data_IF_186139796081
#
_entry.id   IF_186139796081
#
_cell.length_a   1.000
_cell.length_b   1.000
_cell.length_c   1.000
_cell.angle_alpha   90.00
_cell.angle_beta   90.00
_cell.angle_gamma   90.00
#
_symmetry.space_group_name_H-M   'P 1'
#
loop_
_entity.id
_entity.type
_entity.pdbx_description
1 polymer ?
#
# COMPACT_ATOMS: atom_id res chain seq x y z
N UNK A 1 -43.55 13.52 -19.08
CA UNK A 1 -42.12 13.97 -18.11
C UNK A 1 -41.25 13.17 -17.57
N UNK A 2 -40.66 12.80 -19.09
CA UNK A 2 -39.67 11.83 -19.23
C UNK A 2 -38.36 11.23 -19.42
N UNK A 3 -37.61 12.61 -19.49
CA UNK A 3 -36.53 13.06 -20.30
C UNK A 3 -35.27 13.61 -19.80
N UNK A 4 -35.37 14.55 -18.61
CA UNK A 4 -34.84 15.08 -17.70
C UNK A 4 -33.24 14.40 -17.55
N UNK A 5 -33.51 12.83 -16.77
CA UNK A 5 -32.44 12.42 -16.59
C UNK A 5 -31.69 12.18 -18.04
N UNK A 6 -32.52 11.41 -18.79
CA UNK A 6 -31.50 11.74 -20.39
C UNK A 6 -30.81 12.65 -20.67
N UNK A 7 -31.10 14.22 -20.70
CA UNK A 7 -30.59 15.10 -21.23
C UNK A 7 -29.68 15.77 -20.10
N UNK A 8 -29.51 15.00 -18.86
CA UNK A 8 -28.67 15.56 -18.22
C UNK A 8 -27.18 14.80 -18.20
N UNK A 9 -27.53 13.79 -18.65
CA UNK A 9 -26.34 12.50 -18.79
C UNK A 9 -25.54 12.64 -20.53
N UNK A 10 -26.35 13.05 -21.20
CA UNK A 10 -26.23 13.72 -22.57
C UNK A 10 -25.36 14.94 -22.47
N UNK A 11 -25.58 16.37 -21.42
CA UNK A 11 -25.52 17.29 -21.34
C UNK A 11 -23.88 17.03 -20.57
N UNK A 12 -23.93 15.84 -19.38
CA UNK A 12 -22.48 15.96 -19.07
C UNK A 12 -21.31 15.16 -20.05
N UNK A 13 -21.61 14.25 -21.06
CA UNK A 13 -21.01 13.61 -21.79
C UNK A 13 -20.57 14.36 -22.88
N UNK A 14 -21.14 15.42 -23.35
CA UNK A 14 -21.13 16.35 -24.33
C UNK A 14 -20.07 17.68 -23.85
N UNK A 15 -19.99 18.15 -22.19
CA UNK A 15 -19.65 18.83 -21.67
C UNK A 15 -18.07 17.88 -21.46
N UNK A 16 -17.94 16.97 -21.03
CA UNK A 16 -16.76 15.89 -20.90
C UNK A 16 -15.84 16.22 -22.16
N UNK A 17 -16.69 15.75 -23.52
CA UNK A 17 -16.16 15.78 -24.60
C UNK A 17 -15.56 17.10 -25.23
N UNK A 18 -16.26 18.33 -24.87
CA UNK A 18 -15.84 19.93 -25.27
C UNK A 18 -14.74 19.68 -24.43
N UNK A 19 -14.49 19.60 -22.99
CA UNK A 19 -13.52 19.76 -22.22
C UNK A 19 -12.53 18.98 -22.78
N UNK A 20 -12.79 17.96 -23.27
CA UNK A 20 -11.76 16.97 -23.98
C UNK A 20 -11.10 17.62 -25.06
N UNK A 21 -11.33 17.85 -25.69
CA UNK A 21 -11.66 19.04 -26.92
C UNK A 21 -10.70 20.16 -26.86
N UNK A 22 -10.70 20.78 -26.17
CA UNK A 22 -10.12 22.28 -25.08
C UNK A 22 -9.00 21.62 -24.41
N UNK A 23 -8.66 20.53 -24.15
CA UNK A 23 -7.42 20.25 -23.11
C UNK A 23 -7.73 20.23 -21.92
N UNK A 24 -8.71 20.92 -21.26
CA UNK A 24 -9.29 20.38 -20.00
C UNK A 24 -9.71 19.33 -19.57
N UNK A 25 -8.75 18.45 -19.35
CA UNK A 25 -8.90 17.34 -18.58
C UNK A 25 -9.33 17.18 -16.93
N UNK A 26 -10.29 16.35 -16.90
CA UNK A 26 -10.96 16.43 -15.31
C UNK A 26 -9.60 15.88 -14.52
N UNK A 27 -9.48 16.94 -13.76
CA UNK A 27 -8.68 16.84 -12.33
C UNK A 27 -8.87 15.70 -11.54
N UNK A 28 -7.39 14.76 -11.50
CA UNK A 28 -7.48 13.95 -10.70
C UNK A 28 -7.57 14.79 -9.04
N UNK A 29 -8.31 14.92 -8.29
CA UNK A 29 -8.85 15.02 -6.85
C UNK A 29 -8.60 14.07 -5.85
N UNK A 30 -7.13 14.76 -5.05
CA UNK A 30 -6.77 14.21 -4.25
C UNK A 30 -6.78 14.54 -2.66
N UNK A 31 -7.71 13.83 -1.85
CA UNK A 31 -7.10 14.76 -0.23
C UNK A 31 -5.92 14.01 0.05
N UNK A 32 -5.39 15.08 1.14
CA UNK A 32 -4.14 14.78 2.10
C UNK A 32 -4.70 14.72 3.51
N UNK A 33 -4.25 14.29 4.45
CA UNK A 33 -4.48 14.18 5.50
C UNK A 33 -3.15 15.07 6.04
N UNK A 34 -3.28 15.95 6.97
CA UNK A 34 -1.99 16.98 7.41
C UNK A 34 -1.80 16.58 8.90
N UNK A 35 -2.43 16.15 9.47
CA UNK A 35 -1.96 15.80 11.26
C UNK A 35 -1.63 14.30 11.22
N UNK A 36 -0.72 14.44 12.03
CA UNK A 36 0.07 12.99 12.11
C UNK A 36 1.33 13.32 11.70
N UNK A 37 2.26 14.13 10.94
CA UNK A 37 3.21 14.33 10.60
C UNK A 37 4.00 14.96 12.39
N UNK A 38 5.38 14.18 11.79
CA UNK A 38 6.50 14.47 12.84
C UNK A 38 7.51 15.74 12.35
N UNK A 39 7.07 16.41 10.96
CA UNK A 39 7.31 17.74 10.50
C UNK A 39 6.25 18.77 10.50
N UNK A 40 5.11 18.27 11.18
CA UNK A 40 4.18 19.41 11.38
C UNK A 40 3.14 19.41 10.04
N UNK A 41 2.04 20.19 10.18
CA UNK A 41 1.10 20.02 8.72
C UNK A 41 1.67 21.14 7.76
N UNK A 42 2.31 22.22 8.11
CA UNK A 42 3.02 22.90 7.39
C UNK A 42 3.79 22.82 6.39
N UNK A 43 4.63 21.89 6.68
CA UNK A 43 5.25 20.35 5.43
C UNK A 43 4.68 19.89 4.65
N UNK A 44 3.16 19.17 5.20
CA UNK A 44 2.13 18.15 4.61
C UNK A 44 1.25 19.57 3.42
N UNK A 45 1.38 20.69 3.73
CA UNK A 45 0.86 21.85 3.26
C UNK A 45 1.53 22.40 2.01
N UNK A 46 3.32 22.44 2.17
CA UNK A 46 4.22 22.50 1.64
C UNK A 46 4.54 21.55 0.31
N UNK A 47 4.11 19.80 0.75
CA UNK A 47 4.13 18.98 -0.07
C UNK A 47 2.66 19.15 -1.30
N UNK A 48 1.83 19.27 -0.52
CA UNK A 48 0.76 19.24 -1.26
C UNK A 48 0.31 20.60 -2.39
N UNK A 49 1.31 21.87 -2.21
CA UNK A 49 1.13 22.99 -3.28
C UNK A 49 2.29 22.36 -4.02
N UNK A 50 3.30 21.62 -3.80
CA UNK A 50 4.72 21.52 -4.66
C UNK A 50 3.93 20.70 -5.90
N UNK A 51 3.07 19.52 -5.45
CA UNK A 51 2.25 18.36 -6.01
C UNK A 51 1.20 19.06 -7.24
N UNK A 52 0.36 19.73 -7.10
CA UNK A 52 -0.27 20.56 -8.15
C UNK A 52 0.38 21.44 -8.95
N UNK A 53 2.18 21.93 -8.28
CA UNK A 53 2.91 22.31 -9.41
C UNK A 53 3.65 21.20 -10.35
N UNK A 54 4.14 20.50 -9.80
CA UNK A 54 5.02 19.35 -10.72
C UNK A 54 3.75 18.11 -11.08
N UNK A 55 2.46 17.96 -10.78
CA UNK A 55 1.21 17.03 -11.50
C UNK A 55 0.39 18.37 -11.63
N UNK A 56 0.24 18.79 -12.70
CA UNK A 56 -1.01 19.65 -13.32
C UNK A 56 -2.10 18.91 -12.92
N UNK A 57 -2.48 17.99 -13.51
CA UNK A 57 -3.44 16.78 -13.91
C UNK A 57 -3.94 16.59 -12.49
N UNK A 58 -3.65 16.91 -11.17
CA UNK A 58 -4.01 16.91 -9.79
C UNK A 58 -4.38 17.67 -9.29
N UNK A 59 -5.71 18.25 -8.68
CA UNK A 59 -6.09 19.23 -7.67
C UNK A 59 -6.16 18.26 -6.53
N UNK A 60 -5.55 19.60 -5.75
CA UNK A 60 -5.07 18.43 -3.88
C UNK A 60 -6.05 19.46 -3.22
N UNK A 61 -7.26 18.43 -2.01
CA UNK A 61 -7.73 18.43 -1.07
C UNK A 61 -7.01 18.12 0.45
N UNK A 62 -7.08 19.93 1.45
CA UNK A 62 -6.29 19.30 2.45
C UNK A 62 -7.65 18.75 3.31
N UNK A 63 -7.05 18.08 4.30
CA UNK A 63 -8.22 17.25 5.54
C UNK A 63 -7.02 17.38 6.84
N UNK A 64 -7.28 18.52 7.80
CA UNK A 64 -6.98 18.73 8.77
C UNK A 64 -7.01 20.58 9.62
N UNK A 65 -5.84 20.79 10.42
CA UNK A 65 -6.14 22.49 11.09
C UNK A 65 -6.67 23.50 9.98
N UNK A 66 -7.49 24.27 10.64
CA UNK A 66 -7.18 25.51 9.88
C UNK A 66 -6.21 26.02 9.78
N UNK A 67 -5.60 26.13 8.65
CA UNK A 67 -4.24 26.93 7.93
C UNK A 67 -4.43 27.82 6.33
N UNK A 68 -3.78 29.11 6.82
CA UNK A 68 -4.15 30.03 5.36
C UNK A 68 -3.36 29.49 4.32
N UNK A 69 -4.17 29.05 3.52
CA UNK A 69 -3.62 28.31 2.03
C UNK A 69 -4.77 28.64 0.91
N UNK A 70 -4.29 28.25 -0.33
CA UNK A 70 -4.98 28.60 -1.38
C UNK A 70 -5.99 27.47 -1.95
N UNK A 71 -5.51 25.98 -1.07
CA UNK A 71 -5.84 24.94 -1.08
C UNK A 71 -7.17 25.32 -0.71
N UNK A 72 -8.21 23.97 -1.12
CA UNK A 72 -9.32 23.67 -0.66
C UNK A 72 -8.75 22.61 0.76
N UNK A 73 -9.76 23.11 1.61
CA UNK A 73 -9.10 22.48 3.07
C UNK A 73 -10.57 22.17 4.14
N UNK A 74 -11.02 20.93 4.22
CA UNK A 74 -11.75 20.18 5.41
C UNK A 74 -10.97 20.69 6.48
N UNK A 75 -11.37 21.10 7.37
CA UNK A 75 -11.15 21.46 8.67
C UNK A 75 -11.04 20.17 9.52
N UNK A 76 -10.18 19.69 10.38
CA UNK A 76 -10.36 18.47 11.35
C UNK A 76 -9.77 19.04 12.08
N UNK A 77 -9.63 18.55 13.47
CA UNK A 77 -9.04 19.26 14.99
C UNK A 77 -8.31 17.60 15.83
N UNK A 78 -8.23 16.52 14.57
CA UNK A 78 -7.75 15.68 15.53
C UNK A 78 -7.78 14.53 14.53
N UNK A 79 -6.18 13.29 14.32
CA UNK A 79 -6.20 12.58 13.79
C UNK A 79 -7.44 11.40 13.34
N UNK A 80 -8.02 11.01 14.49
CA UNK A 80 -9.79 10.93 14.68
C UNK A 80 -10.49 10.91 13.44
N UNK A 81 -10.68 12.44 13.55
CA UNK A 81 -11.96 13.64 12.70
C UNK A 81 -11.14 13.33 11.05
N UNK A 82 -9.99 13.61 10.90
CA UNK A 82 -9.30 13.67 9.73
C UNK A 82 -9.62 12.22 8.95
N UNK A 83 -9.46 11.27 9.74
CA UNK A 83 -9.59 10.04 8.65
C UNK A 83 -11.18 9.68 8.45
N UNK A 84 -11.86 10.41 9.31
CA UNK A 84 -13.41 10.07 9.43
C UNK A 84 -13.40 11.20 8.15
N UNK A 85 -12.99 11.79 8.48
CA UNK A 85 -13.60 12.66 6.98
C UNK A 85 -12.90 13.01 5.60
N UNK A 86 -11.63 12.06 5.71
CA UNK A 86 -11.10 11.35 4.65
C UNK A 86 -12.09 10.65 3.69
N UNK A 87 -12.37 9.61 5.23
CA UNK A 87 -13.23 8.53 4.27
C UNK A 87 -13.83 8.43 3.84
N UNK A 88 -15.25 9.62 4.31
CA UNK A 88 -16.21 10.22 3.85
C UNK A 88 -16.25 10.65 2.52
N UNK A 89 -15.24 11.62 2.20
CA UNK A 89 -14.80 12.36 0.87
C UNK A 89 -14.64 11.48 -0.29
N UNK A 90 -14.28 9.98 0.12
CA UNK A 90 -14.02 8.92 -1.38
C UNK A 90 -15.12 8.15 -1.30
N UNK A 91 -16.09 7.96 -0.25
CA UNK A 91 -17.21 7.14 0.04
C UNK A 91 -18.13 7.96 -0.86
N UNK A 92 -18.01 9.12 -0.77
CA UNK A 92 -19.29 10.18 -1.43
C UNK A 92 -19.14 10.59 -2.79
N UNK A 93 -17.60 10.19 -3.03
CA UNK A 93 -16.74 10.44 -4.10
C UNK A 93 -16.61 11.80 -4.67
N UNK A 94 -16.43 12.75 -3.75
CA UNK A 94 -15.74 14.32 -3.89
C UNK A 94 -14.61 14.27 -3.68
N UNK A 95 -13.95 13.10 -3.73
CA UNK A 95 -12.31 13.05 -3.85
C UNK A 95 -12.41 11.35 -4.83
N UNK A 96 -11.41 11.94 -5.62
CA UNK A 96 -11.38 10.15 -6.18
C UNK A 96 -9.90 9.37 -5.50
N UNK A 97 -9.44 10.06 -4.82
CA UNK A 97 -7.66 9.43 -4.31
C UNK A 97 -7.50 10.14 -2.63
N UNK A 98 -7.02 9.54 -1.51
CA UNK A 98 -6.73 9.96 -0.37
C UNK A 98 -4.57 9.51 -0.34
N UNK A 99 -3.89 10.56 0.51
CA UNK A 99 -2.69 10.71 1.30
C UNK A 99 -3.20 10.17 2.19
N UNK A 100 -2.56 9.64 3.61
CA UNK A 100 -2.46 9.58 4.68
C UNK A 100 -1.10 8.97 5.04
N UNK A 101 -0.67 9.11 6.25
CA UNK A 101 0.11 8.43 6.95
C UNK A 101 -0.16 7.26 7.85
N UNK A 102 -1.21 6.82 8.14
CA UNK A 102 -1.94 5.59 8.32
C UNK A 102 -3.34 5.31 8.07
N UNK A 103 -3.40 3.50 7.55
CA UNK A 103 -4.94 3.49 7.52
C UNK A 103 -4.46 1.82 7.15
N UNK A 104 -5.61 1.36 8.13
CA UNK A 104 -5.98 0.26 8.31
C UNK A 104 -6.18 -0.61 6.86
N UNK A 105 -5.81 -1.40 6.11
CA UNK A 105 -5.74 -2.29 5.20
C UNK A 105 -6.48 -3.87 5.19
N UNK A 106 -7.67 -4.16 4.88
CA UNK A 106 -7.97 -5.15 4.66
C UNK A 106 -6.95 -6.27 4.51
N UNK A 107 -7.36 -7.65 5.16
CA UNK A 107 -5.85 -8.39 4.82
C UNK A 107 -6.24 -9.26 3.37
N UNK A 108 -5.47 -9.18 2.87
CA UNK A 108 -5.17 -9.55 1.47
C UNK A 108 -4.63 -7.59 0.46
N UNK A 109 -4.37 -6.89 1.57
CA UNK A 109 -3.88 -5.82 0.52
C UNK A 109 -2.93 -5.16 1.12
N UNK A 110 -2.47 -5.04 0.21
CA UNK A 110 -0.70 -4.29 0.88
C UNK A 110 0.02 -3.03 -0.14
N UNK A 111 0.24 -2.73 0.04
CA UNK A 111 0.80 -0.90 -0.66
C UNK A 111 2.17 -1.35 -1.34
N UNK A 112 2.30 -1.12 -2.65
CA UNK A 112 3.33 -1.03 -4.13
C UNK A 112 4.15 0.24 -3.85
N UNK A 113 5.31 0.19 -3.40
CA UNK A 113 5.91 1.55 -3.15
C UNK A 113 6.65 1.77 -4.32
N UNK A 114 7.12 3.18 -4.54
CA UNK A 114 7.85 3.42 -5.95
C UNK A 114 9.23 4.24 -5.15
N UNK A 115 10.47 3.78 -5.48
CA UNK A 115 12.03 3.78 -5.36
C UNK A 115 12.89 4.63 -5.94
N UNK A 116 13.14 5.62 -6.08
CA UNK A 116 14.51 6.23 -6.71
C UNK A 116 15.75 5.51 -6.35
N UNK A 117 16.36 4.50 -7.20
CA UNK A 117 17.43 3.85 -7.14
C UNK A 117 18.69 4.82 -7.01
N UNK A 118 19.05 5.06 -5.61
CA UNK A 118 20.59 6.01 -5.93
C UNK A 118 21.83 5.60 -6.57
N UNK A 119 22.02 4.83 -7.18
CA UNK A 119 22.90 4.98 -8.02
C UNK A 119 22.92 4.72 -9.70
N UNK A 120 21.93 4.48 -9.68
CA UNK A 120 20.82 5.35 -11.50
C UNK A 120 20.21 6.68 -11.79
N UNK A 121 20.03 6.71 -10.80
CA UNK A 121 18.48 7.37 -10.84
C UNK A 121 17.15 7.06 -11.60
N UNK A 122 17.16 5.43 -11.29
CA UNK A 122 15.79 4.97 -12.05
C UNK A 122 15.10 4.82 -10.72
N UNK A 123 13.59 4.84 -11.52
CA UNK A 123 12.81 4.27 -10.41
C UNK A 123 12.23 3.12 -10.54
N UNK A 124 12.47 2.22 -9.74
CA UNK A 124 11.84 1.15 -9.06
C UNK A 124 11.01 0.24 -8.20
N UNK A 125 9.60 -0.05 -8.51
CA UNK A 125 8.68 -0.54 -7.81
C UNK A 125 9.08 -1.66 -6.75
N UNK A 126 8.60 -1.47 -5.43
CA UNK A 126 9.03 -2.53 -4.45
C UNK A 126 7.48 -3.07 -4.38
N UNK A 127 7.21 -4.04 -4.08
CA UNK A 127 6.06 -5.21 -4.70
C UNK A 127 4.81 -5.16 -3.17
N UNK A 128 5.68 -4.77 -1.82
CA UNK A 128 4.94 -4.54 -0.93
C UNK A 128 5.63 -4.09 0.38
N UNK A 129 5.24 -3.16 0.64
CA UNK A 129 5.53 -1.91 2.12
C UNK A 129 5.12 -1.74 3.52
N UNK A 130 3.94 -1.84 3.06
CA UNK A 130 2.79 -1.85 4.82
C UNK A 130 1.62 -2.89 4.45
N UNK A 131 0.87 -3.52 4.99
CA UNK A 131 -0.20 -4.26 4.83
C UNK A 131 0.53 -6.23 4.74
N UNK A 132 -0.74 -6.83 4.21
CA UNK A 132 -0.45 -8.26 4.24
C UNK A 132 -1.71 -8.97 3.20
N UNK A 133 -0.83 -9.49 2.03
CA UNK A 133 -1.64 -10.22 1.41
C UNK A 133 -2.16 -11.26 1.81
N UNK A 134 -1.33 -12.06 2.09
CA UNK A 134 -1.70 -13.78 3.36
C UNK A 134 -0.95 -14.16 4.18
N UNK A 135 -1.06 -14.53 4.95
CA UNK A 135 -0.82 -15.00 6.31
C UNK A 135 1.17 -16.08 5.73
N UNK A 136 0.79 -16.68 5.23
CA UNK A 136 2.57 -17.59 4.73
C UNK A 136 2.33 -16.41 3.68
N UNK A 137 3.95 -15.79 4.08
CA UNK A 137 5.26 -15.92 3.54
C UNK A 137 4.90 -15.41 2.24
N UNK A 138 5.55 -17.11 1.76
CA UNK A 138 5.37 -17.26 0.13
C UNK A 138 4.27 -17.27 -0.56
N UNK A 139 3.31 -17.14 0.07
CA UNK A 139 1.81 -16.63 -0.55
C UNK A 139 2.18 -15.36 -0.60
N UNK A 140 2.23 -14.86 0.49
CA UNK A 140 2.17 -13.31 -0.04
C UNK A 140 3.10 -12.28 -0.82
N UNK A 141 4.47 -13.41 -0.73
CA UNK A 141 5.15 -12.47 -2.00
C UNK A 141 4.96 -13.01 -3.12
N UNK A 142 4.06 -14.09 -3.90
CA UNK A 142 3.48 -14.66 -4.63
C UNK A 142 2.38 -13.33 -5.45
N UNK A 143 1.59 -13.28 -4.29
CA UNK A 143 0.98 -12.25 -4.52
C UNK A 143 0.88 -11.00 -4.42
N UNK A 144 2.26 -10.85 -4.12
CA UNK A 144 2.98 -9.09 -3.86
C UNK A 144 3.00 -8.83 -5.33
N UNK A 145 3.92 -9.74 -6.11
CA UNK A 145 4.57 -9.86 -7.00
C UNK A 145 3.29 -9.77 -8.89
N UNK A 146 2.27 -10.21 -8.20
CA UNK A 146 0.84 -9.78 -8.89
C UNK A 146 0.19 -8.50 -8.86
N UNK A 147 0.30 -7.68 -7.62
CA UNK A 147 0.34 -6.64 -7.23
C UNK A 147 1.47 -5.97 -7.90
N UNK A 148 2.65 -5.74 -8.26
CA UNK A 148 3.80 -4.80 -8.15
C UNK A 148 3.60 -5.02 -10.18
N UNK A 149 3.63 -5.94 -10.86
CA UNK A 149 2.90 -6.42 -12.16
C UNK A 149 1.93 -5.46 -12.36
N UNK A 150 0.55 -5.34 -11.46
CA UNK A 150 -0.63 -4.50 -12.10
C UNK A 150 -0.46 -2.98 -11.89
N UNK A 151 0.31 -2.59 -10.61
CA UNK A 151 0.89 -1.00 -10.69
C UNK A 151 1.84 -0.71 -11.68
N UNK A 152 2.99 -1.68 -12.39
CA UNK A 152 3.57 -1.22 -13.36
C UNK A 152 3.18 -1.30 -14.84
N UNK A 153 2.06 -2.25 -14.90
CA UNK A 153 0.95 -2.11 -16.13
C UNK A 153 0.66 -0.44 -16.10
N UNK A 154 -0.39 -0.17 -14.62
CA UNK A 154 -1.01 0.95 -14.70
C UNK A 154 0.16 2.36 -14.77
N UNK A 155 1.26 2.29 -14.78
CA UNK A 155 2.50 3.46 -15.39
C UNK A 155 2.80 3.22 -16.09
N UNK A 156 1.87 2.66 -17.42
CA UNK A 156 2.35 2.16 -18.86
C UNK A 156 3.76 1.19 -19.43
N UNK A 157 3.94 0.58 -18.53
CA UNK A 157 4.79 -0.33 -18.11
C UNK A 157 4.49 -1.93 -18.71
N UNK A 158 4.52 -2.23 -20.45
CA UNK A 158 4.08 -2.98 -20.74
C UNK A 158 4.49 -4.51 -20.51
N UNK A 159 5.58 -4.58 -20.75
CA UNK A 159 6.36 -6.12 -20.22
C UNK A 159 7.53 -6.03 -19.12
N UNK A 160 6.80 -5.43 -17.75
CA UNK A 160 7.92 -5.19 -16.50
C UNK A 160 8.62 -6.77 -16.22
N UNK A 161 9.80 -6.33 -16.03
CA UNK A 161 11.15 -7.18 -15.41
C UNK A 161 10.66 -7.18 -14.06
N UNK A 162 10.66 -8.49 -13.41
CA UNK A 162 10.42 -8.86 -11.93
C UNK A 162 11.90 -9.60 -11.51
N UNK A 163 12.04 -9.18 -10.20
CA UNK A 163 13.51 -9.50 -9.49
C UNK A 163 13.03 -9.40 -8.12
N UNK A 164 13.61 -10.87 -7.66
CA UNK A 164 13.32 -11.10 -6.10
C UNK A 164 14.42 -11.19 -5.48
N UNK A 165 13.77 -10.26 -4.45
CA UNK A 165 14.88 -9.86 -2.96
C UNK A 165 15.18 -11.66 -2.52
N UNK A 166 16.69 -11.38 -2.89
CA UNK A 166 17.50 -12.80 -2.29
C UNK A 166 17.15 -13.05 -0.27
N UNK A 167 15.67 -12.68 -0.41
CA UNK A 167 15.42 -12.95 1.91
C UNK A 167 15.16 -14.79 1.48
N UNK A 168 14.54 -14.43 2.54
CA UNK A 168 13.67 -16.16 2.95
C UNK A 168 12.81 -16.32 2.19
N UNK A 169 12.18 -16.73 1.61
CA UNK A 169 11.27 -17.71 0.56
C UNK A 169 11.75 -17.48 -0.67
N UNK A 170 12.42 -16.65 -1.21
CA UNK A 170 12.54 -16.43 -2.39
C UNK A 170 12.57 -17.56 -3.59
N UNK A 171 13.27 -18.27 -3.09
CA UNK A 171 13.56 -19.60 -3.80
C UNK A 171 12.31 -19.81 -4.48
N UNK A 172 11.65 -20.17 -3.37
CA UNK A 172 10.57 -21.22 -3.60
C UNK A 172 8.90 -19.86 -4.36
N UNK A 173 9.21 -18.59 -4.37
CA UNK A 173 8.67 -17.93 -5.19
C UNK A 173 9.31 -18.05 -6.38
N UNK A 174 10.54 -17.58 -6.63
CA UNK A 174 10.81 -17.87 -7.59
C UNK A 174 10.40 -19.30 -8.90
N UNK A 175 10.17 -20.14 -8.07
CA UNK A 175 10.17 -21.70 -8.53
C UNK A 175 8.11 -21.55 -8.87
N UNK A 176 7.24 -20.79 -7.71
CA UNK A 176 6.12 -20.67 -8.35
C UNK A 176 5.66 -19.34 -9.25
N UNK A 177 6.08 -18.49 -9.59
CA UNK A 177 6.21 -17.71 -10.75
C UNK A 177 6.41 -18.26 -12.04
N UNK A 178 7.86 -19.37 -11.72
CA UNK A 178 8.38 -20.17 -13.00
C UNK A 178 7.43 -20.58 -13.62
N UNK A 179 7.04 -21.49 -12.39
CA UNK A 179 5.27 -22.40 -12.79
C UNK A 179 4.12 -21.76 -13.34
N UNK A 180 3.85 -20.10 -12.96
CA UNK A 180 3.40 -19.57 -13.65
C UNK A 180 3.60 -19.22 -15.04
N UNK A 181 4.68 -18.63 -15.45
CA UNK A 181 5.02 -18.31 -16.46
C UNK A 181 5.13 -19.35 -17.48
N UNK A 182 5.64 -20.87 -17.30
CA UNK A 182 5.16 -22.13 -18.25
C UNK A 182 4.02 -22.08 -18.31
N UNK A 183 3.17 -21.63 -17.45
CA UNK A 183 1.42 -22.08 -18.14
C UNK A 183 0.70 -20.61 -18.47
N UNK A 184 1.87 -19.68 -19.14
CA UNK A 184 0.93 -18.21 -20.33
C UNK A 184 1.19 -16.94 -19.29
N UNK A 185 1.39 -17.11 -18.04
CA UNK A 185 1.62 -16.03 -17.36
C UNK A 185 2.45 -15.23 -17.61
N UNK A 186 2.52 -13.80 -18.62
CA UNK A 186 3.47 -13.00 -18.91
C UNK A 186 4.06 -11.65 -17.98
N UNK A 187 5.48 -12.10 -17.95
CA UNK A 187 6.64 -11.01 -17.33
C UNK A 187 7.93 -11.39 -17.58
N UNK A 188 8.46 -10.32 -17.42
CA UNK A 188 10.26 -11.09 -17.82
C UNK A 188 10.99 -10.56 -16.38
N UNK A 189 11.86 -12.13 -16.45
CA UNK A 189 13.12 -12.02 -15.68
C UNK A 189 13.86 -10.69 -15.58
N UNK A 190 14.01 -10.11 -14.73
CA UNK A 190 14.66 -9.06 -14.04
C UNK A 190 16.76 -9.96 -14.46
N UNK A 191 17.30 -9.62 -14.95
CA UNK A 191 18.88 -10.17 -14.22
C UNK A 191 20.06 -9.05 -13.85
N UNK A 192 19.98 -10.11 -12.83
CA UNK A 192 21.08 -9.20 -11.41
C UNK A 192 21.93 -8.43 -12.36
N UNK A 193 22.61 -7.31 -11.70
CA UNK A 193 23.93 -7.12 -12.08
C UNK A 193 25.38 -7.64 -12.09
N UNK A 194 25.02 -8.49 -11.99
CA UNK A 194 26.20 -9.66 -11.06
C UNK A 194 26.80 -10.43 -12.23
N UNK A 195 28.03 -11.40 -12.31
CA UNK A 195 28.31 -12.15 -13.26
C UNK A 195 27.46 -13.63 -12.92
N UNK A 196 26.96 -13.61 -12.03
CA UNK A 196 25.62 -14.52 -12.31
C UNK A 196 24.53 -14.62 -12.83
N UNK A 197 24.02 -13.44 -12.97
CA UNK A 197 23.47 -13.30 -13.59
C UNK A 197 21.63 -13.96 -13.14
N UNK A 198 20.68 -14.19 -13.49
CA UNK A 198 19.28 -14.42 -12.94
C UNK A 198 18.58 -13.67 -12.23
N UNK A 199 16.82 -13.91 -11.83
CA UNK A 199 16.47 -13.02 -11.35
C UNK A 199 16.06 -13.08 -10.16
N UNK A 200 17.20 -13.43 -8.67
CA UNK A 200 17.40 -12.91 -7.27
C UNK A 200 18.57 -11.88 -7.24
N UNK A 201 17.47 -10.73 -6.60
CA UNK A 201 18.46 -9.77 -6.39
C UNK A 201 19.08 -9.54 -5.52
N UNK A 202 20.34 -8.36 -5.05
CA UNK A 202 20.84 -8.38 -3.94
C UNK A 202 21.13 -6.68 -3.75
N UNK A 203 21.61 -6.43 -2.33
CA UNK A 203 21.72 -5.34 -1.85
C UNK A 203 21.64 -4.18 -3.48
N UNK A 204 23.15 -4.58 -4.08
CA UNK A 204 23.28 -3.96 -5.26
C UNK A 204 22.27 -3.48 -6.57
N UNK A 205 21.76 -4.65 -6.95
CA UNK A 205 20.76 -4.50 -7.42
C UNK A 205 19.61 -3.42 -6.88
N UNK A 206 19.31 -3.61 -6.16
CA UNK A 206 18.24 -2.38 -5.33
C UNK A 206 18.93 -1.25 -5.63
N UNK A 207 20.40 -1.00 -5.27
CA UNK A 207 20.75 0.28 -5.37
C UNK A 207 20.91 0.94 -6.99
N UNK A 208 21.47 0.23 -7.92
CA UNK A 208 20.76 0.47 -8.87
C UNK A 208 19.61 0.38 -9.97
N UNK A 209 18.54 -0.41 -8.96
CA UNK A 209 17.56 -0.27 -9.66
C UNK A 209 17.08 -1.64 -10.99
N UNK A 210 17.54 -2.67 -10.82
CA UNK A 210 18.33 -3.64 -11.90
C UNK A 210 16.32 -3.70 -12.35
N UNK A 211 15.67 -4.08 -11.70
CA UNK A 211 14.38 -4.69 -11.97
C UNK A 211 13.52 -3.77 -12.20
N UNK A 212 12.31 -3.39 -12.76
CA UNK A 212 11.16 -2.87 -12.60
C UNK A 212 10.12 -2.73 -11.58
N UNK A 213 10.09 -4.33 -11.09
CA UNK A 213 9.53 -4.80 -9.91
C UNK A 213 9.95 -5.62 -9.07
N UNK A 214 10.72 -4.75 -7.81
CA UNK A 214 11.49 -5.60 -6.92
C UNK A 214 10.14 -6.15 -5.82
N UNK A 215 9.96 -7.65 -5.93
CA UNK A 215 9.46 -8.40 -4.98
C UNK A 215 10.23 -9.26 -3.57
N UNK A 216 9.74 -8.68 -2.78
CA UNK A 216 10.33 -8.99 -1.51
C UNK A 216 8.80 -9.16 -0.48
N UNK A 217 9.22 -9.41 0.91
CA UNK A 217 8.54 -9.25 1.63
C UNK A 217 7.82 -8.08 2.14
N UNK A 218 6.81 -7.39 2.61
CA UNK A 218 6.28 -6.31 3.13
C UNK A 218 7.49 -5.43 4.13
N UNK A 219 7.78 -6.36 5.09
CA UNK A 219 8.72 -5.88 6.00
C UNK A 219 10.11 -5.54 5.67
N UNK A 220 10.44 -6.51 4.75
CA UNK A 220 11.81 -6.28 4.05
C UNK A 220 11.52 -4.91 2.84
N UNK A 221 10.83 -4.76 2.01
CA UNK A 221 10.16 -3.55 1.55
C UNK A 221 9.73 -2.28 2.13
N UNK A 222 9.39 -2.20 3.27
CA UNK A 222 9.04 -0.98 4.69
C UNK A 222 10.38 -0.63 4.72
N UNK A 223 11.29 -1.58 5.23
CA UNK A 223 12.96 -0.69 5.36
C UNK A 223 13.28 -0.27 4.57
N UNK A 224 13.56 -0.97 2.97
CA UNK A 224 14.30 -0.23 1.68
C UNK A 224 13.66 0.86 1.31
N UNK A 225 12.16 1.12 1.88
CA UNK A 225 11.88 2.34 1.56
C UNK A 225 12.32 3.39 2.36
N UNK A 226 12.34 3.56 4.03
CA UNK A 226 12.81 4.39 4.98
C UNK A 226 13.89 4.41 4.64
N UNK A 227 15.23 3.13 4.49
CA UNK A 227 16.40 3.92 4.20
C UNK A 227 16.87 4.56 3.06
N UNK A 228 16.36 4.16 2.16
CA UNK A 228 16.54 5.04 0.61
C UNK A 228 16.04 6.62 0.84
N UNK A 229 14.82 6.50 1.15
CA UNK A 229 14.23 7.74 1.09
C UNK A 229 14.56 8.76 1.97
N UNK A 230 15.51 8.44 3.34
CA UNK A 230 15.98 9.24 4.18
C UNK A 230 17.66 9.24 4.37
N UNK A 231 18.07 8.43 3.37
CA UNK A 231 19.52 7.80 3.67
C UNK A 231 20.23 9.31 3.57
N UNK A 232 20.16 10.33 2.85
CA UNK A 232 21.16 11.64 3.19
C UNK A 232 20.75 12.33 4.35
N UNK A 233 19.65 12.06 5.33
CA UNK A 233 19.09 13.15 6.42
C UNK A 233 19.72 12.33 7.51
N UNK A 234 20.18 11.01 8.03
CA UNK A 234 20.10 9.98 8.77
C UNK A 234 18.86 9.83 9.43
N UNK A 235 18.04 9.38 8.79
CA UNK A 235 16.73 8.69 9.04
C UNK A 235 15.17 9.81 9.43
N UNK A 236 15.56 10.76 9.64
CA UNK A 236 14.38 11.41 10.47
C UNK A 236 13.29 12.31 9.78
N UNK A 237 13.74 12.44 8.29
CA UNK A 237 13.28 13.21 7.39
C UNK A 237 13.42 12.57 5.48
N UNK A 238 12.33 12.09 5.14
CA UNK A 238 12.51 11.31 4.35
C UNK A 238 12.06 12.17 2.96
N UNK A 239 13.34 12.54 2.13
CA UNK A 239 13.69 13.78 1.00
C UNK A 239 13.24 12.84 -0.47
N UNK A 240 13.69 11.41 -0.45
CA UNK A 240 13.30 10.91 -1.96
C UNK A 240 12.37 10.04 -1.95
N UNK A 241 12.32 9.28 -3.00
CA UNK A 241 10.99 8.31 -3.23
C UNK A 241 9.09 9.31 -3.60
N UNK A 242 8.63 8.14 -3.37
CA UNK A 242 7.37 8.55 -3.78
C UNK A 242 5.98 7.81 -2.83
N UNK A 243 6.90 7.81 -1.06
CA UNK A 243 6.11 7.22 -0.28
C UNK A 243 6.32 5.84 -0.21
N UNK A 244 4.98 5.20 0.40
CA UNK A 244 4.61 3.55 0.69
C UNK A 244 4.07 2.90 -0.41
N UNK A 245 3.36 4.32 -1.39
CA UNK A 245 2.50 3.96 -2.41
C UNK A 245 1.06 3.10 -2.07
N UNK A 246 0.46 3.20 -2.70
CA UNK A 246 -1.25 2.98 -3.29
C UNK A 246 -1.68 1.50 -2.67
N UNK A 247 -2.33 1.55 -1.99
CA UNK A 247 -2.96 -0.19 -1.20
C UNK A 247 -3.48 -0.73 -2.59
N UNK A 248 -3.05 -1.92 -2.93
CA UNK A 248 -3.33 -2.97 -4.22
C UNK A 248 -3.57 -4.51 -3.28
N UNK A 249 -5.53 -4.78 -3.71
CA UNK A 249 -5.31 -6.33 -3.35
C UNK A 249 -6.69 -6.30 -4.46
N UNK A 250 -7.13 -7.90 -4.57
CA UNK A 250 -7.91 -8.07 -5.52
C UNK A 250 -9.43 -7.54 -5.26
N UNK A 251 -9.77 -7.53 -4.15
CA UNK A 251 -10.82 -7.07 -3.84
C UNK A 251 -11.06 -5.61 -3.46
N UNK A 252 -9.95 -4.91 -3.05
CA UNK A 252 -9.64 -3.56 -2.65
C UNK A 252 -9.88 -2.35 -3.85
N UNK A 253 -10.74 -1.17 -3.89
CA UNK A 253 -11.07 -0.92 -4.67
C UNK A 253 -10.87 0.82 -4.55
N UNK A 254 -10.13 1.17 -3.26
CA UNK A 254 -10.23 2.87 -3.03
C UNK A 254 -8.67 2.98 -3.82
N UNK A 255 -7.99 4.27 -4.21
CA UNK A 255 -7.29 4.60 -3.98
C UNK A 255 -6.75 5.68 -3.28
N UNK A 256 -5.88 4.91 -2.27
CA UNK A 256 -5.06 5.12 -0.98
C UNK A 256 -3.55 5.34 -0.88
N UNK A 257 -2.96 5.64 -1.12
CA UNK A 257 -1.37 6.31 -0.71
C UNK A 257 -0.78 6.21 0.68
N UNK A 258 -0.20 5.61 1.62
CA UNK A 258 0.64 5.95 2.46
C UNK A 258 2.01 6.80 2.54
N UNK A 259 2.34 7.63 3.25
CA UNK A 259 3.46 8.40 3.26
C UNK A 259 4.08 7.87 4.78
N UNK A 260 5.21 7.97 5.32
CA UNK A 260 5.40 8.55 6.42
C UNK A 260 5.28 9.62 7.47
N UNK A 261 5.17 9.25 9.13
CA UNK A 261 5.05 10.61 9.64
C UNK A 261 6.52 11.41 9.55
N UNK A 262 7.28 10.89 9.30
CA UNK A 262 8.67 11.60 8.72
C UNK A 262 9.11 11.70 7.26
N UNK A 263 7.84 11.43 6.33
CA UNK A 263 7.84 12.16 4.75
C UNK A 263 8.15 13.36 4.93
N UNK A 264 9.01 14.03 4.27
CA UNK A 264 9.32 15.82 3.70
C UNK A 264 8.73 16.42 2.83
N UNK A 265 8.19 17.16 2.11
CA UNK A 265 7.28 18.03 1.14
C UNK A 265 7.11 17.49 -0.43
N UNK A 266 8.85 16.95 -0.24
CA UNK A 266 9.14 16.60 -1.72
C UNK A 266 8.42 14.94 -1.90
N UNK A 267 8.54 14.52 -0.87
CA UNK A 267 7.88 12.73 -0.98
C UNK A 267 6.60 12.67 -1.22
N UNK A 268 5.87 13.80 -0.15
CA UNK A 268 4.36 13.66 -0.04
C UNK A 268 3.85 14.39 -1.59
N UNK A 269 4.54 15.38 -1.94
CA UNK A 269 4.28 15.93 -3.36
C UNK A 269 4.18 14.55 -4.33
N UNK A 270 5.13 13.62 -4.46
CA UNK A 270 5.49 12.85 -5.26
C UNK A 270 4.11 10.97 -5.08
N UNK A 271 4.14 11.40 -3.70
CA UNK A 271 2.58 10.60 -3.29
C UNK A 271 1.38 11.40 -3.81
N UNK A 272 1.41 11.85 -3.90
CA UNK A 272 0.12 12.26 -4.00
C UNK A 272 -0.07 12.21 -5.75
N UNK A 273 0.92 12.45 -6.27
CA UNK A 273 1.06 12.42 -7.87
C UNK A 273 1.14 10.96 -8.41
N UNK A 274 1.66 10.27 -7.59
CA UNK A 274 1.88 8.92 -7.61
C UNK A 274 0.28 8.29 -7.44
N UNK A 275 -0.51 8.20 -6.82
CA UNK A 275 -1.86 7.95 -6.29
C UNK A 275 -2.98 8.84 -7.50
N UNK A 276 -2.04 9.86 -7.61
CA UNK A 276 -3.16 10.59 -9.28
C UNK A 276 -2.62 9.52 -10.17
N UNK A 277 -1.58 9.28 -10.52
CA UNK A 277 -1.66 7.92 -11.64
C UNK A 277 -1.85 7.02 -11.56
N UNK A 278 -2.35 6.35 -10.32
CA UNK A 278 -3.22 5.08 -10.29
C UNK A 278 -4.78 5.71 -10.46
N UNK A 279 -5.11 6.55 -9.55
CA UNK A 279 -6.46 6.81 -10.86
C UNK A 279 -6.55 6.84 -12.03
N UNK A 280 -5.51 7.78 -12.76
CA UNK A 280 -5.68 7.92 -13.85
C UNK A 280 -5.30 6.83 -15.02
N UNK A 281 -4.58 5.97 -14.77
CA UNK A 281 -4.41 4.38 -15.14
C UNK A 281 -5.22 3.37 -14.81
N UNK A 282 -6.60 3.88 -14.27
CA UNK A 282 -7.71 2.86 -13.58
C UNK A 282 -6.86 1.29 -12.83
N UNK A 283 -6.20 1.89 -11.87
CA UNK A 283 -5.41 0.62 -11.16
C UNK A 283 -6.09 -0.58 -10.87
N UNK A 284 -7.36 -0.21 -10.37
CA UNK A 284 -8.26 -1.21 -10.30
C UNK A 284 -9.03 -2.03 -10.92
N UNK A 285 -9.51 -1.71 -12.37
CA UNK A 285 -9.43 -2.78 -13.40
C UNK A 285 -8.06 -3.33 -13.68
N UNK A 286 -7.04 -2.80 -13.82
CA UNK A 286 -5.74 -3.23 -14.02
C UNK A 286 -5.25 -4.53 -12.95
N UNK A 287 -5.90 -4.42 -11.72
CA UNK A 287 -5.64 -5.51 -10.49
C UNK A 287 -6.35 -6.77 -10.85
N UNK A 288 -7.44 -6.19 -11.43
CA UNK A 288 -8.60 -7.33 -11.54
C UNK A 288 -8.09 -7.93 -13.03
N UNK A 289 -7.74 -7.46 -14.23
CA UNK A 289 -6.94 -7.91 -15.34
C UNK A 289 -6.05 -9.20 -14.84
N UNK A 290 -4.89 -8.30 -14.00
CA UNK A 290 -4.15 -9.45 -13.82
C UNK A 290 -4.22 -10.35 -13.26
N UNK A 291 -4.70 -10.63 -11.92
CA UNK A 291 -5.28 -11.76 -11.18
C UNK A 291 -6.23 -12.18 -11.84
N UNK A 292 -6.94 -11.62 -12.72
CA UNK A 292 -7.58 -12.76 -13.79
C UNK A 292 -6.82 -13.58 -14.51
N UNK A 293 -5.79 -13.16 -15.44
CA UNK A 293 -4.46 -13.36 -16.27
C UNK A 293 -3.34 -14.32 -15.07
N UNK A 294 -3.26 -14.25 -13.97
CA UNK A 294 -2.77 -14.69 -13.03
C UNK A 294 -3.62 -16.21 -13.09
N UNK A 295 -4.44 -16.39 -12.23
CA UNK A 295 -5.68 -16.99 -12.17
C UNK A 295 -6.28 -18.23 -13.19
N UNK A 296 -6.03 -17.76 -14.46
CA UNK A 296 -6.22 -18.58 -15.66
C UNK A 296 -4.97 -19.25 -15.48
N UNK A 297 -3.94 -19.34 -15.24
CA UNK A 297 -2.32 -19.64 -15.25
C UNK A 297 -2.08 -20.39 -14.30
N UNK A 298 -3.18 -20.69 -13.22
CA UNK A 298 -3.12 -21.77 -12.23
C UNK A 298 -2.65 -20.74 -10.83
N UNK A 299 -2.71 -19.63 -10.86
CA UNK A 299 -2.60 -18.94 -9.54
C UNK A 299 -3.02 -20.00 -8.06
N UNK A 300 -4.38 -20.17 -8.10
CA UNK A 300 -5.25 -20.49 -7.08
C UNK A 300 -4.40 -21.24 -6.56
N UNK A 301 -4.43 -22.63 -7.78
CA UNK A 301 -3.65 -23.79 -6.81
C UNK A 301 -2.17 -23.73 -6.67
N UNK A 302 -1.63 -22.93 -7.39
CA UNK A 302 -0.12 -22.88 -6.66
C UNK A 302 -0.17 -22.09 -5.59
N UNK A 303 -0.75 -20.96 -4.79
CA UNK A 303 -1.26 -20.28 -3.71
C UNK A 303 -1.50 -21.62 -2.49
N UNK A 304 -2.56 -22.42 -2.87
CA UNK A 304 -2.60 -23.87 -2.11
C UNK A 304 -1.80 -24.53 -1.92
N UNK A 305 -0.60 -25.01 -2.37
CA UNK A 305 0.58 -25.63 -1.93
C UNK A 305 1.07 -25.01 -0.35
N UNK A 306 0.84 -23.67 -0.27
CA UNK A 306 1.27 -22.91 0.95
C UNK A 306 0.35 -22.14 1.60
N UNK A 307 -0.72 -23.00 1.37
CA UNK A 307 -2.11 -23.46 2.60
C UNK A 307 -1.48 -24.03 3.42
N UNK A 308 -1.56 -23.69 4.66
CA UNK A 308 -1.38 -24.71 5.95
C UNK A 308 -2.67 -25.68 5.46
N UNK A 309 -2.05 -27.05 5.81
CA UNK A 309 -3.25 -28.06 6.34
C UNK A 309 -3.66 -27.60 6.85
N UNK A 310 -5.23 -27.91 7.24
CA UNK A 310 -6.02 -27.44 8.59
C UNK A 310 -5.37 -28.86 9.46
N UNK A 311 -4.29 -28.39 9.99
CA UNK A 311 -4.27 -28.87 11.03
C UNK A 311 -5.30 -28.38 12.21
N UNK A 312 -5.47 -29.54 12.59
CA UNK A 312 -7.15 -29.05 13.47
C UNK A 312 -6.64 -28.03 14.59
N UNK A 313 -6.24 -27.11 14.40
CA UNK A 313 -6.02 -25.74 15.18
C UNK A 313 -7.20 -25.16 15.22
N UNK A 314 -7.99 -25.32 16.44
CA UNK A 314 -9.45 -24.42 16.74
C UNK A 314 -10.13 -23.62 15.79
N UNK A 315 -10.35 -23.63 14.81
CA UNK A 315 -11.13 -22.06 14.02
C UNK A 315 -11.69 -21.34 14.90
N UNK A 316 -10.97 -20.82 16.09
CA UNK A 316 -11.32 -19.57 16.56
C UNK A 316 -11.74 -18.32 15.94
N UNK A 317 -12.68 -17.80 15.81
CA UNK A 317 -13.09 -16.77 15.48
C UNK A 317 -12.70 -15.46 16.17
N UNK A 318 -12.61 -14.63 15.63
CA UNK A 318 -12.76 -13.47 16.32
C UNK A 318 -13.51 -12.95 17.39
N UNK A 319 -13.66 -12.98 18.79
CA UNK A 319 -14.65 -11.92 19.12
C UNK A 319 -15.30 -11.03 18.73
N UNK A 320 -16.71 -10.60 19.02
CA UNK A 320 -17.29 -9.60 17.71
C UNK A 320 -16.86 -8.12 18.85
N UNK A 321 -16.50 -7.29 17.91
CA UNK A 321 -15.28 -6.07 18.58
C UNK A 321 -16.55 -4.95 19.51
N UNK A 322 -16.72 -5.24 20.45
CA UNK A 322 -17.84 -4.52 21.56
C UNK A 322 -17.12 -3.12 21.23
N UNK A 323 -16.23 -3.05 21.73
CA UNK A 323 -15.28 -1.27 21.64
C UNK A 323 -13.99 -1.06 20.50
N UNK A 324 -13.66 -0.27 19.86
CA UNK A 324 -12.53 0.03 19.42
C UNK A 324 -10.86 -0.69 19.93
N UNK A 325 -10.32 -0.92 19.06
CA UNK A 325 -8.80 -1.48 19.23
C UNK A 325 -8.08 -0.35 19.10
N UNK A 326 -7.43 0.36 20.04
CA UNK A 326 -6.69 1.69 19.95
C UNK A 326 -5.63 1.17 20.68
N UNK A 327 -5.37 -0.01 21.82
CA UNK A 327 -3.82 -0.04 21.92
C UNK A 327 -2.81 -1.12 21.36
N UNK A 328 -1.71 -0.98 20.91
CA UNK A 328 -1.15 -1.70 20.71
C UNK A 328 0.14 -2.47 21.56
N UNK A 329 0.09 -3.69 21.48
CA UNK A 329 0.75 -4.73 22.08
C UNK A 329 2.15 -4.92 21.10
N UNK A 330 3.22 -4.17 21.76
CA UNK A 330 4.62 -4.68 20.66
C UNK A 330 5.13 -5.87 21.59
N UNK A 331 6.51 -6.20 20.48
CA UNK A 331 7.72 -6.79 21.00
C UNK A 331 7.55 -8.89 20.94
N UNK A 332 6.31 -8.77 20.19
CA UNK A 332 6.29 -10.25 19.63
C UNK A 332 6.73 -10.82 18.33
N UNK A 333 7.09 -11.78 18.43
CA UNK A 333 7.99 -12.50 17.03
C UNK A 333 6.58 -12.00 15.52
N UNK A 334 6.91 -11.58 14.78
CA UNK A 334 6.36 -11.22 14.04
C UNK A 334 5.89 -12.52 13.21
N UNK A 335 7.00 -13.84 13.33
CA UNK A 335 6.47 -15.27 12.74
C UNK A 335 4.93 -16.18 13.82
N UNK A 336 5.33 -15.62 14.91
CA UNK A 336 4.38 -16.01 15.98
C UNK A 336 3.02 -15.09 15.87
N UNK A 337 3.15 -14.25 15.47
CA UNK A 337 1.50 -12.70 15.58
C UNK A 337 0.47 -13.31 15.84
N UNK A 338 0.43 -14.06 14.45
CA UNK A 338 -0.97 -14.73 14.49
C UNK A 338 -1.59 -15.58 15.58
N UNK A 339 -0.89 -16.58 15.83
CA UNK A 339 -1.16 -17.57 17.03
C UNK A 339 -1.02 -16.91 18.31
N UNK A 340 -0.43 -15.34 18.35
CA UNK A 340 -0.60 -14.68 19.90
C UNK A 340 -2.11 -14.74 19.69
N UNK A 341 -2.48 -13.57 18.47
CA UNK A 341 -3.86 -13.09 18.53
C UNK A 341 -4.76 -14.29 18.60
N UNK A 342 -4.37 -15.30 18.29
CA UNK A 342 -5.40 -16.45 18.24
C UNK A 342 -5.66 -16.74 20.18
N UNK A 343 -4.43 -16.76 20.66
CA UNK A 343 -4.71 -17.14 22.07
C UNK A 343 -5.86 -16.16 22.77
N UNK A 344 -5.24 -15.26 22.55
CA UNK A 344 -6.19 -14.16 23.13
C UNK A 344 -8.06 -14.18 22.58
N UNK A 345 -8.02 -14.38 21.53
CA UNK A 345 -9.22 -14.22 21.28
C UNK A 345 -9.88 -15.94 22.06
N UNK A 346 -9.12 -17.36 22.08
CA UNK A 346 -9.89 -18.18 23.08
C UNK A 346 -9.99 -17.44 25.04
N UNK A 347 -9.73 -16.07 25.47
CA UNK A 347 -10.51 -15.77 26.22
C UNK A 347 -11.36 -14.90 25.62
N UNK A 348 -12.26 -15.06 25.06
CA UNK A 348 -12.60 -13.50 24.39
C UNK A 348 -13.02 -12.34 24.44
N UNK A 349 -11.13 -11.77 24.24
CA UNK A 349 -11.11 -10.75 23.89
C UNK A 349 -10.59 -10.41 22.52
N UNK A 350 -11.21 -9.28 21.95
CA UNK A 350 -11.12 -9.12 20.11
C UNK A 350 -9.91 -8.13 20.25
N UNK A 351 -9.15 -9.08 19.42
CA UNK A 351 -7.70 -8.77 19.07
C UNK A 351 -7.75 -8.71 17.56
N UNK A 352 -6.75 -7.77 17.15
CA UNK A 352 -6.69 -7.42 15.46
C UNK A 352 -4.95 -7.37 15.47
N UNK A 353 -4.61 -7.76 14.13
CA UNK A 353 -3.12 -7.43 13.85
C UNK A 353 -3.48 -5.94 13.15
N UNK A 354 -2.46 -5.07 13.84
CA UNK A 354 -2.27 -3.87 13.37
C UNK A 354 -0.58 -3.89 13.17
N UNK A 355 -0.18 -2.86 12.00
CA UNK A 355 1.22 -2.50 12.15
C UNK A 355 1.65 -0.86 12.76
N UNK A 356 2.30 -1.09 13.71
CA UNK A 356 3.02 -0.19 14.33
C UNK A 356 4.12 0.34 13.96
N UNK A 357 5.17 1.83 14.75
CA UNK A 357 6.09 1.95 13.86
C UNK A 357 7.19 1.01 14.02
N UNK A 358 6.93 0.24 14.49
CA UNK A 358 8.29 -0.98 15.01
C UNK A 358 8.01 -2.09 14.64
N UNK A 359 7.15 -2.48 13.89
CA UNK A 359 6.70 -3.59 13.04
C UNK A 359 4.84 -3.96 14.08
N UNK A 360 4.61 -5.57 13.18
CA UNK A 360 3.59 -5.65 13.70
C UNK A 360 3.15 -5.98 15.20
N UNK A 361 1.71 -5.41 15.65
CA UNK A 361 1.02 -5.20 16.55
C UNK A 361 0.38 -5.72 17.03
N UNK A 362 -0.49 -6.28 18.36
CA UNK A 362 -1.77 -6.81 18.11
C UNK A 362 -1.93 -5.76 18.99
N UNK A 363 -4.19 -5.08 17.87
CA UNK A 363 -4.15 -4.04 19.02
C UNK A 363 -5.53 -4.79 19.73
N UNK A 364 -5.47 -4.14 20.81
CA UNK A 364 -6.73 -4.22 21.79
C UNK A 364 -7.21 -3.25 22.39
N UNK A 365 -8.91 -2.64 22.70
CA UNK A 365 -9.42 -2.03 23.47
C UNK A 365 -8.60 -1.82 24.62
N UNK A 366 -8.86 -0.68 25.21
CA UNK A 366 -8.38 -0.29 26.60
C UNK A 366 -8.37 -0.84 27.34
N UNK A 367 -9.21 -1.62 28.03
CA UNK A 367 -9.47 -1.99 28.97
C UNK A 367 -9.02 -3.89 29.02
N UNK A 368 -9.04 -4.17 27.82
CA UNK A 368 -8.41 -5.32 27.46
C UNK A 368 -7.06 -5.63 27.68
N UNK A 369 -6.22 -4.19 27.45
CA UNK A 369 -4.97 -4.21 27.36
C UNK A 369 -3.92 -5.38 28.77
N UNK A 370 -3.88 -5.34 29.72
CA UNK A 370 -3.56 -5.71 30.66
C UNK A 370 -3.59 -7.26 30.56
N UNK A 371 -5.04 -7.54 30.42
CA UNK A 371 -4.91 -9.25 30.06
C UNK A 371 -4.82 -9.91 29.09
N UNK A 372 -5.17 -9.23 28.13
CA UNK A 372 -3.91 -9.70 26.97
C UNK A 372 -2.71 -9.57 26.82
N UNK A 373 -1.80 -8.87 27.88
CA UNK A 373 -0.47 -8.84 28.34
C UNK A 373 -0.23 -9.72 28.89
N UNK A 374 -1.01 -10.26 29.81
CA UNK A 374 -0.86 -11.62 30.42
C UNK A 374 -0.70 -13.11 30.01
N UNK A 375 -1.99 -13.08 28.84
CA UNK A 375 -1.80 -13.96 28.28
C UNK A 375 -0.72 -14.49 27.19
N UNK A 376 -0.57 -13.14 26.80
CA UNK A 376 0.89 -13.04 26.03
C UNK A 376 1.89 -13.85 26.46
N UNK A 377 2.22 -13.07 27.83
CA UNK A 377 3.89 -13.74 28.44
C UNK A 377 3.49 -15.72 28.72
N UNK A 378 2.10 -15.72 29.65
CA UNK A 378 1.60 -16.52 29.85
C UNK A 378 2.13 -17.93 28.86
N UNK A 379 1.45 -17.76 27.55
CA UNK A 379 1.98 -18.51 26.53
C UNK A 379 3.45 -18.23 25.75
N UNK A 380 4.24 -17.52 26.10
CA UNK A 380 5.74 -16.93 25.76
C UNK A 380 5.92 -16.03 24.12
N UNK A 381 4.63 -15.26 24.57
CA UNK A 381 4.80 -14.59 23.06
C UNK A 381 5.69 -13.15 23.15
N UNK A 382 5.78 -12.98 24.65
CA UNK A 382 6.07 -11.82 25.64
C UNK A 382 7.25 -11.43 26.25
#
# INVERSE_FOLDING_TARGET
MANQPVRHLVAETLKELADLMEGHFRKVSVCVTTIGSEHGPTEVLRGAELAEKRFPFVRVILVGPATSTRLPLVEADSEKEAHEKMVNLLVDGEVDAAVTMHYDFPMGTATVGRLIAPGTGREMLVATTTGMMASHRVAAMIKNAVAGLAVAKTLGITKPSVGLLNVDGAVQVQRALSDLKARGYEFEWATSCRQDGGPLMRGNDVLVGTPDVLVCDTLSGNLLVKLLSAMTTGGTYETTGFGYGPGVGEDFTSYIGIVSRASGASVIANAIGYVGQMVSGDLVSQVREEYTKANQCGLTGILGRFSTPETKNENIAPPPMKVPATREIRGIDVLAIEDAVREVWKSGIFASLGMGCTGPVIMVADGDEEVARSILKEKGYL
#
